data_IF_253353089232
#
_entry.id   IF_253353089232
#
_cell.length_a   1.000
_cell.length_b   1.000
_cell.length_c   1.000
_cell.angle_alpha   90.00
_cell.angle_beta   90.00
_cell.angle_gamma   90.00
#
_symmetry.space_group_name_H-M   'P 1'
#
loop_
_entity.id
_entity.type
_entity.pdbx_description
1 polymer ?
#
# COMPACT_ATOMS: atom_id res chain seq x y z
N UNK A 1 -40.65 19.18 41.59
CA UNK A 1 -39.96 19.52 40.23
C UNK A 1 -39.53 18.05 39.59
N UNK A 2 -40.23 16.90 39.45
CA UNK A 2 -40.94 16.45 38.07
C UNK A 2 -38.58 16.50 37.39
N UNK A 3 -38.49 14.96 36.93
CA UNK A 3 -39.14 13.86 36.07
C UNK A 3 -38.37 12.77 36.98
N UNK A 4 -38.97 12.08 36.98
CA UNK A 4 -38.90 10.42 37.01
C UNK A 4 -39.49 9.59 36.03
N UNK A 5 -39.14 8.36 35.53
CA UNK A 5 -39.07 7.11 34.87
C UNK A 5 -38.35 5.74 35.21
N UNK A 6 -38.75 5.01 35.65
CA UNK A 6 -38.61 3.77 36.52
C UNK A 6 -38.41 2.61 35.29
N UNK A 7 -38.12 1.41 35.81
CA UNK A 7 -38.24 0.14 35.14
C UNK A 7 -37.67 -1.04 33.83
N UNK A 8 -36.96 -2.00 33.90
CA UNK A 8 -37.54 -3.36 34.31
C UNK A 8 -36.60 -4.42 34.75
N UNK A 9 -36.32 -5.18 34.82
CA UNK A 9 -35.38 -6.23 35.16
C UNK A 9 -35.92 -7.84 34.65
N UNK A 10 -35.40 -8.52 34.34
CA UNK A 10 -35.24 -10.00 34.32
C UNK A 10 -33.89 -10.70 34.72
N UNK A 11 -34.21 -11.43 35.67
CA UNK A 11 -32.80 -12.58 35.90
C UNK A 11 -33.27 -14.11 36.52
N UNK A 12 -32.73 -14.91 35.74
CA UNK A 12 -33.47 -16.37 36.05
C UNK A 12 -31.91 -17.16 35.74
N UNK A 13 -31.62 -17.70 36.88
CA UNK A 13 -30.43 -18.44 37.34
C UNK A 13 -30.61 -20.27 36.53
N UNK A 14 -29.83 -20.54 36.26
CA UNK A 14 -30.32 -22.33 37.11
C UNK A 14 -28.69 -23.33 36.41
N UNK A 15 -28.20 -23.91 37.28
CA UNK A 15 -26.83 -24.74 37.33
C UNK A 15 -27.28 -25.99 36.77
N UNK A 16 -26.60 -26.84 36.32
CA UNK A 16 -26.37 -28.45 36.64
C UNK A 16 -25.41 -29.21 36.06
N UNK A 17 -25.12 -30.64 37.17
CA UNK A 17 -23.33 -30.49 37.19
C UNK A 17 -23.89 -32.13 36.98
N UNK A 18 -23.13 -32.93 36.10
CA UNK A 18 -23.14 -34.11 36.38
C UNK A 18 -22.18 -34.75 36.06
N UNK A 19 -21.33 -35.83 36.50
CA UNK A 19 -20.23 -36.51 36.59
C UNK A 19 -20.41 -38.07 36.37
N UNK A 20 -19.34 -38.59 35.69
CA UNK A 20 -18.71 -39.63 35.87
C UNK A 20 -18.96 -41.11 35.11
N UNK A 21 -18.11 -41.89 34.29
CA UNK A 21 -18.00 -43.14 34.50
C UNK A 21 -16.95 -43.75 33.81
N UNK A 22 -16.01 -44.60 34.05
CA UNK A 22 -15.22 -45.12 33.11
C UNK A 22 -15.19 -46.30 32.81
N UNK A 23 -14.73 -47.26 32.28
CA UNK A 23 -14.36 -48.45 31.95
C UNK A 23 -14.58 -49.41 30.63
N UNK A 24 -14.30 -49.93 29.94
CA UNK A 24 -13.84 -51.19 29.47
C UNK A 24 -13.56 -51.83 28.16
N UNK A 25 -12.41 -52.12 27.89
CA UNK A 25 -11.58 -52.65 26.47
C UNK A 25 -12.72 -54.17 26.48
N UNK A 26 -12.68 -54.31 25.12
CA UNK A 26 -12.68 -55.51 24.34
C UNK A 26 -12.03 -55.36 23.02
N UNK A 27 -11.41 -56.06 22.29
CA UNK A 27 -10.87 -56.40 21.32
C UNK A 27 -11.60 -57.90 20.41
N UNK A 28 -11.89 -57.16 19.33
CA UNK A 28 -12.04 -58.76 17.90
C UNK A 28 -11.50 -58.13 17.14
N UNK A 29 -10.83 -58.96 16.30
CA UNK A 29 -10.19 -59.23 15.10
C UNK A 29 -10.99 -59.89 13.96
N UNK A 30 -10.73 -59.64 12.90
CA UNK A 30 -12.22 -59.71 11.86
C UNK A 30 -11.51 -59.08 10.59
N UNK A 31 -10.86 -59.89 9.94
CA UNK A 31 -10.58 -59.38 8.02
C UNK A 31 -10.79 -59.36 7.27
N UNK A 32 -10.12 -57.94 6.41
CA UNK A 32 -10.31 -58.27 4.67
C UNK A 32 -11.58 -56.95 4.43
N UNK A 33 -11.41 -55.92 4.05
CA UNK A 33 -11.16 -55.25 2.41
C UNK A 33 -10.75 -53.87 2.58
N UNK A 34 -9.92 -53.81 1.07
CA UNK A 34 -9.35 -52.79 0.90
C UNK A 34 -10.25 -51.75 0.25
N UNK A 35 -10.31 -50.62 1.08
CA UNK A 35 -10.83 -49.25 0.43
C UNK A 35 -10.03 -48.05 0.45
N UNK A 36 -9.64 -47.32 -0.27
CA UNK A 36 -8.85 -46.31 -0.24
C UNK A 36 -9.61 -45.13 -0.14
N UNK A 37 -9.84 -43.97 0.98
CA UNK A 37 -10.52 -42.66 0.24
C UNK A 37 -8.88 -41.91 0.00
N UNK A 38 -9.48 -41.07 -0.76
CA UNK A 38 -8.97 -39.29 -1.45
C UNK A 38 -7.67 -38.74 -0.94
N UNK A 39 -6.76 -38.90 -1.98
CA UNK A 39 -5.77 -37.70 -1.80
C UNK A 39 -6.22 -36.72 -1.32
N UNK A 40 -5.47 -35.73 -0.31
CA UNK A 40 -5.31 -34.54 -0.26
C UNK A 40 -3.85 -34.08 -1.15
N UNK A 41 -3.78 -33.58 -1.96
CA UNK A 41 -2.79 -32.89 -2.89
C UNK A 41 -1.99 -31.91 -2.34
N UNK A 42 -0.96 -32.53 -1.74
CA UNK A 42 -0.42 -31.49 -0.83
C UNK A 42 0.53 -30.40 -1.84
N UNK A 43 0.18 -29.34 -1.19
CA UNK A 43 0.87 -28.29 -2.43
C UNK A 43 2.24 -28.55 -2.78
N UNK A 44 2.58 -28.47 -4.00
CA UNK A 44 4.23 -28.57 -4.40
C UNK A 44 4.36 -27.22 -3.73
N UNK A 45 5.87 -27.26 -2.92
CA UNK A 45 6.34 -26.11 -2.78
C UNK A 45 7.08 -25.81 -4.32
N UNK A 46 6.71 -24.47 -4.28
CA UNK A 46 7.39 -23.63 -5.06
C UNK A 46 8.85 -24.18 -5.89
N UNK A 47 8.98 -24.67 -6.57
CA UNK A 47 10.79 -24.67 -7.00
C UNK A 47 11.03 -23.14 -7.22
N UNK A 48 12.35 -23.36 -5.53
CA UNK A 48 13.28 -21.87 -6.20
C UNK A 48 14.10 -21.98 -7.46
N UNK A 49 14.13 -21.51 -8.28
CA UNK A 49 15.95 -21.36 -9.31
C UNK A 49 16.58 -21.06 -8.35
N UNK A 50 16.89 -21.82 -7.42
CA UNK A 50 17.88 -21.85 -6.92
C UNK A 50 19.32 -22.88 -6.97
N UNK A 51 19.23 -23.14 -8.02
CA UNK A 51 19.73 -24.14 -9.02
C UNK A 51 21.21 -23.68 -9.50
N UNK A 52 20.86 -22.87 -10.24
CA UNK A 52 22.12 -22.47 -10.60
C UNK A 52 22.84 -21.21 -9.81
N UNK A 53 22.28 -20.76 -8.93
CA UNK A 53 22.83 -19.29 -8.06
C UNK A 53 23.93 -20.32 -6.37
N UNK A 54 23.41 -21.30 -6.24
CA UNK A 54 24.05 -22.20 -5.51
C UNK A 54 24.71 -22.94 -5.61
N UNK A 55 25.14 -23.47 -6.92
CA UNK A 55 26.37 -23.89 -7.75
C UNK A 55 27.49 -22.73 -7.77
N UNK A 56 26.86 -21.69 -8.10
CA UNK A 56 28.20 -20.57 -8.19
C UNK A 56 28.73 -20.23 -6.82
N UNK A 57 28.00 -20.46 -5.45
CA UNK A 57 28.28 -20.99 -4.11
C UNK A 57 30.21 -22.21 -3.83
N UNK A 58 30.47 -20.95 -2.40
CA UNK A 58 31.82 -22.67 -2.18
C UNK A 58 31.46 -23.59 -1.93
N UNK A 59 31.92 -24.62 -2.58
CA UNK A 59 31.70 -26.20 -2.29
C UNK A 59 31.48 -26.58 -0.92
N UNK A 60 31.64 -27.53 -0.49
CA UNK A 60 31.56 -27.59 0.97
C UNK A 60 33.03 -28.25 1.36
N UNK A 61 33.77 -28.53 0.21
CA UNK A 61 35.38 -28.79 0.35
C UNK A 61 35.81 -27.14 0.47
N UNK A 62 34.94 -26.16 0.21
CA UNK A 62 36.34 -24.64 -0.10
C UNK A 62 35.41 -24.41 1.72
N UNK A 63 34.56 -24.00 1.75
CA UNK A 63 33.81 -23.92 3.34
C UNK A 63 34.80 -24.75 4.26
N UNK A 64 35.34 -25.75 4.51
CA UNK A 64 36.03 -26.81 5.43
C UNK A 64 37.89 -26.62 5.17
N UNK A 65 38.13 -25.82 3.81
CA UNK A 65 39.47 -25.71 3.66
C UNK A 65 39.25 -24.15 4.24
N UNK A 66 38.36 -23.49 4.18
CA UNK A 66 38.37 -22.05 4.06
C UNK A 66 38.93 -20.93 3.37
N UNK A 67 38.45 -21.50 1.87
CA UNK A 67 38.60 -20.79 0.31
C UNK A 67 37.33 -20.16 0.38
N UNK A 68 36.30 -20.54 0.92
CA UNK A 68 34.66 -19.84 1.30
C UNK A 68 35.14 -18.26 1.38
N UNK A 69 35.91 -17.92 2.39
CA UNK A 69 36.31 -16.85 2.82
C UNK A 69 36.54 -15.68 1.70
N UNK A 70 36.91 -15.93 0.54
CA UNK A 70 37.36 -15.34 -0.26
C UNK A 70 36.14 -15.50 -1.82
N UNK A 71 35.10 -16.34 -1.25
CA UNK A 71 34.75 -16.48 -2.14
C UNK A 71 32.99 -15.65 -2.24
N UNK A 72 33.17 -13.88 -2.64
CA UNK A 72 32.05 -13.04 -2.73
C UNK A 72 31.40 -13.52 -3.78
N UNK A 73 30.02 -13.92 -3.33
CA UNK A 73 28.90 -14.11 -4.39
C UNK A 73 27.94 -12.99 -4.41
N UNK A 74 28.13 -11.77 -4.87
CA UNK A 74 27.90 -10.49 -4.92
C UNK A 74 26.66 -10.54 -5.94
N UNK A 75 25.74 -10.73 -4.90
CA UNK A 75 24.13 -10.35 -5.53
C UNK A 75 24.03 -8.99 -6.56
N UNK A 76 23.67 -9.45 -7.84
CA UNK A 76 24.04 -8.10 -9.03
C UNK A 76 23.12 -7.29 -8.52
N UNK A 77 22.13 -6.95 -7.48
CA UNK A 77 21.40 -6.24 -7.16
C UNK A 77 22.11 -5.55 -6.24
N UNK A 78 23.13 -5.61 -5.57
CA UNK A 78 23.93 -5.26 -4.73
C UNK A 78 24.94 -5.10 -5.21
N UNK A 79 25.61 -5.51 -6.42
CA UNK A 79 26.54 -4.96 -7.34
C UNK A 79 25.89 -3.15 -7.92
N UNK A 80 24.71 -3.78 -8.27
CA UNK A 80 24.52 -2.49 -8.99
C UNK A 80 24.30 -0.99 -8.13
N UNK A 81 23.92 -1.68 -6.83
CA UNK A 81 23.93 -0.54 -5.49
C UNK A 81 25.16 0.34 -4.95
N UNK A 82 26.62 -0.55 -5.46
CA UNK A 82 27.55 0.13 -4.83
C UNK A 82 27.61 1.37 -5.30
N UNK A 83 28.32 1.92 -4.77
CA UNK A 83 28.58 3.74 -4.25
C UNK A 83 29.00 4.17 -5.79
N UNK A 84 28.55 4.31 -6.83
CA UNK A 84 28.92 5.14 -7.82
C UNK A 84 29.32 6.80 -7.45
N UNK A 85 29.78 7.49 -8.01
CA UNK A 85 30.63 8.09 -7.04
C UNK A 85 29.30 9.24 -8.07
N UNK A 86 29.06 9.43 -9.02
CA UNK A 86 28.21 9.99 -9.97
C UNK A 86 26.55 10.05 -9.24
N UNK A 87 26.25 9.12 -8.26
CA UNK A 87 25.06 9.41 -7.31
C UNK A 87 24.78 9.69 -5.70
N UNK A 88 26.24 10.13 -5.48
CA UNK A 88 26.52 10.72 -4.12
C UNK A 88 25.69 12.44 -4.12
N UNK A 89 25.65 12.72 -5.65
CA UNK A 89 25.35 14.02 -5.59
C UNK A 89 23.61 14.18 -5.64
N UNK A 90 22.67 14.52 -5.29
CA UNK A 90 21.71 14.43 -6.11
C UNK A 90 21.47 15.39 -7.28
N UNK A 91 21.28 15.25 -8.48
CA UNK A 91 20.84 15.59 -9.86
C UNK A 91 20.13 16.97 -9.53
N UNK A 92 20.41 17.69 -10.66
CA UNK A 92 19.86 19.20 -10.50
C UNK A 92 18.06 19.45 -10.78
N UNK A 93 17.61 18.31 -11.50
CA UNK A 93 15.84 18.02 -11.15
C UNK A 93 15.37 17.50 -10.25
N UNK A 94 15.97 16.77 -9.66
CA UNK A 94 15.32 16.50 -8.33
C UNK A 94 15.44 16.73 -7.15
N UNK A 95 15.98 18.38 -6.93
CA UNK A 95 15.93 19.43 -6.23
C UNK A 95 14.87 20.24 -5.74
N UNK A 96 14.73 20.16 -4.73
CA UNK A 96 13.20 21.18 -4.49
C UNK A 96 13.19 22.28 -3.59
N UNK A 97 12.88 23.27 -3.93
CA UNK A 97 13.00 24.38 -2.74
C UNK A 97 12.86 24.01 -1.59
N UNK A 98 12.96 24.88 -0.18
CA UNK A 98 12.67 24.23 0.68
C UNK A 98 11.69 25.21 1.07
N UNK A 99 10.39 24.41 1.58
CA UNK A 99 9.10 24.03 2.02
C UNK A 99 8.83 25.78 3.25
N UNK A 100 8.31 26.99 2.16
CA UNK A 100 7.93 28.24 2.97
C UNK A 100 6.69 28.63 2.53
N UNK A 101 5.71 29.22 3.98
CA UNK A 101 4.38 29.63 3.45
C UNK A 101 3.87 29.86 4.61
N UNK A 102 2.96 30.96 4.85
CA UNK A 102 1.73 31.00 6.02
C UNK A 102 1.06 29.86 5.81
N UNK A 103 0.31 29.15 4.22
CA UNK A 103 -0.37 28.22 4.21
C UNK A 103 0.12 27.03 4.90
N UNK A 104 1.66 26.56 4.68
CA UNK A 104 2.11 25.57 5.15
C UNK A 104 2.50 25.40 6.64
N UNK A 105 2.56 26.51 7.46
CA UNK A 105 2.33 26.68 8.41
C UNK A 105 1.28 26.68 9.41
N UNK A 106 0.01 27.37 8.82
CA UNK A 106 -1.34 26.49 9.01
C UNK A 106 -1.40 25.46 8.91
N UNK A 107 -1.81 25.04 8.12
CA UNK A 107 -2.12 23.38 7.95
C UNK A 107 -0.80 22.52 8.74
N UNK A 108 -0.02 22.70 8.94
CA UNK A 108 0.84 22.48 9.92
C UNK A 108 0.32 22.31 11.63
N UNK A 109 0.02 23.46 11.47
CA UNK A 109 -0.46 23.78 12.87
C UNK A 109 -2.01 22.88 12.82
N UNK A 110 -2.83 23.00 12.10
CA UNK A 110 -4.18 22.39 11.95
C UNK A 110 -4.41 20.65 12.45
N UNK A 111 -3.05 19.93 11.11
CA UNK A 111 -2.84 18.79 11.69
C UNK A 111 -1.94 18.35 13.09
N UNK A 112 -1.74 19.34 13.54
CA UNK A 112 -1.09 19.27 15.03
C UNK A 112 -2.16 19.25 15.64
N UNK A 113 -2.89 20.51 16.00
CA UNK A 113 -4.38 20.41 16.65
C UNK A 113 -5.14 19.50 16.42
N UNK A 114 -5.30 18.69 15.34
CA UNK A 114 -6.31 17.71 15.38
C UNK A 114 -5.73 15.90 15.32
N UNK A 115 -4.62 16.22 16.08
CA UNK A 115 -3.59 14.82 16.22
C UNK A 115 -3.90 13.78 15.14
N UNK A 116 -3.60 14.57 13.68
CA UNK A 116 -3.69 13.91 12.65
C UNK A 116 -2.03 13.44 12.25
N UNK A 117 -1.95 12.36 11.80
CA UNK A 117 -0.38 11.83 11.06
C UNK A 117 -0.70 12.14 9.66
N UNK A 118 0.57 12.31 9.18
CA UNK A 118 0.61 12.83 7.72
C UNK A 118 1.44 12.33 6.32
N UNK A 119 1.32 11.49 5.48
CA UNK A 119 2.60 10.52 5.24
C UNK A 119 3.74 11.51 4.58
N UNK A 120 2.65 13.22 4.34
CA UNK A 120 4.12 14.06 3.45
C UNK A 120 5.12 14.55 4.74
N UNK A 121 5.02 14.28 6.34
CA UNK A 121 5.72 14.58 7.03
C UNK A 121 6.69 13.46 7.44
N UNK A 122 5.54 12.01 7.92
CA UNK A 122 6.27 10.98 7.84
C UNK A 122 7.76 10.40 6.79
N UNK A 123 6.78 10.62 5.42
CA UNK A 123 7.77 10.11 4.62
C UNK A 123 8.70 10.78 4.00
N UNK A 124 8.87 12.45 4.74
CA UNK A 124 9.72 13.30 4.31
C UNK A 124 9.38 13.63 2.75
N UNK A 125 8.65 13.69 2.13
CA UNK A 125 7.94 14.21 0.99
C UNK A 125 8.35 15.67 0.80
N UNK A 126 9.90 15.12 -0.33
CA UNK A 126 10.06 16.23 -1.19
C UNK A 126 8.66 17.54 -1.82
N UNK A 127 7.80 17.20 -2.11
CA UNK A 127 6.65 18.31 -2.32
C UNK A 127 5.90 18.53 -1.69
N UNK A 128 6.13 18.64 -0.38
CA UNK A 128 4.58 19.06 0.99
C UNK A 128 4.74 20.66 0.48
N UNK A 129 5.54 21.61 0.24
CA UNK A 129 5.98 22.71 0.51
C UNK A 129 4.57 23.12 -1.46
N UNK A 130 4.95 22.24 -2.38
CA UNK A 130 3.76 22.79 -3.33
C UNK A 130 2.40 22.20 -3.13
N UNK A 131 2.45 20.93 -2.13
CA UNK A 131 1.50 20.49 -1.66
C UNK A 131 0.20 21.06 -0.92
N UNK A 132 0.73 22.20 -0.11
CA UNK A 132 0.23 22.06 0.77
C UNK A 132 0.14 23.67 0.90
N UNK A 133 1.50 24.50 -0.23
CA UNK A 133 1.26 25.91 -0.15
C UNK A 133 0.50 26.58 -1.23
N UNK A 134 -0.28 25.61 -2.08
CA UNK A 134 -0.92 25.68 -3.36
C UNK A 134 -1.76 27.14 -3.39
N UNK A 135 -1.88 28.25 -4.06
CA UNK A 135 -2.33 29.96 -4.04
C UNK A 135 -4.26 29.50 -3.80
N UNK A 136 -4.18 28.44 -5.06
CA UNK A 136 -5.60 28.03 -4.65
C UNK A 136 -6.45 26.69 -4.04
N UNK A 137 -7.03 27.00 -2.79
CA UNK A 137 -7.42 26.12 -1.87
C UNK A 137 -8.19 24.96 -2.52
N UNK A 138 -8.52 24.88 -4.04
CA UNK A 138 -9.25 23.76 -4.58
C UNK A 138 -7.78 23.08 -4.95
N UNK A 139 -6.99 23.55 -5.26
CA UNK A 139 -5.94 22.24 -5.65
C UNK A 139 -4.89 21.56 -4.52
N UNK A 140 -5.18 22.62 -2.90
CA UNK A 140 -4.90 22.08 -2.14
C UNK A 140 -5.04 20.14 -1.76
N UNK A 141 -4.02 19.84 -1.72
CA UNK A 141 -3.99 17.72 -1.39
C UNK A 141 -3.24 17.32 -0.61
N UNK A 142 -3.75 17.14 0.47
CA UNK A 142 -3.47 16.49 2.06
C UNK A 142 -3.93 15.14 1.66
N UNK A 143 -2.17 14.51 2.10
CA UNK A 143 -2.03 12.91 2.22
C UNK A 143 -2.31 12.63 3.70
N UNK A 144 -3.39 12.13 4.57
CA UNK A 144 -3.76 11.83 5.73
C UNK A 144 -3.45 10.33 6.35
N UNK A 145 -2.36 10.32 7.27
CA UNK A 145 -1.90 8.75 7.39
C UNK A 145 -2.87 8.39 8.87
N UNK A 146 -3.54 7.15 8.58
CA UNK A 146 -4.41 6.88 9.47
C UNK A 146 -3.91 5.53 10.22
N UNK A 147 -4.68 5.30 11.41
CA UNK A 147 -3.99 4.10 12.26
C UNK A 147 -2.52 4.61 12.86
N UNK A 148 -1.81 5.51 12.89
CA UNK A 148 -0.71 5.74 13.76
C UNK A 148 0.52 6.03 12.36
N UNK A 149 1.29 6.47 13.34
CA UNK A 149 2.88 6.67 12.53
C UNK A 149 3.80 5.76 12.44
N UNK A 150 3.32 4.15 12.80
CA UNK A 150 4.23 3.20 13.27
C UNK A 150 3.13 1.83 12.50
N UNK A 151 3.90 1.03 11.72
CA UNK A 151 3.60 0.00 10.77
C UNK A 151 4.19 -1.32 11.18
N UNK A 152 3.49 -2.57 11.07
CA UNK A 152 3.67 -3.47 11.62
C UNK A 152 5.07 -4.51 10.63
N UNK A 153 5.11 -3.75 9.03
CA UNK A 153 6.31 -3.99 8.08
C UNK A 153 7.00 -3.33 7.83
N UNK A 154 8.60 -3.61 7.40
CA UNK A 154 9.52 -2.94 7.54
C UNK A 154 10.01 -2.97 5.42
N UNK A 155 8.91 -2.79 4.82
CA UNK A 155 9.45 -2.03 3.48
C UNK A 155 11.08 -1.02 3.67
N UNK A 156 12.21 -1.91 2.35
CA UNK A 156 13.28 -1.53 2.54
C UNK A 156 13.11 0.01 1.84
N UNK A 157 12.90 0.60 1.46
CA UNK A 157 12.28 1.82 0.42
C UNK A 157 11.34 2.80 1.72
N UNK A 158 10.60 2.34 2.54
CA UNK A 158 9.88 3.24 3.38
C UNK A 158 10.42 3.27 4.51
N UNK A 159 10.11 4.53 5.03
CA UNK A 159 10.80 5.48 6.46
C UNK A 159 9.88 5.46 7.55
N UNK A 160 8.68 4.92 7.12
CA UNK A 160 7.78 5.20 8.51
C UNK A 160 8.38 3.99 9.66
N UNK A 161 7.82 4.46 10.74
CA UNK A 161 8.62 3.71 11.94
C UNK A 161 8.06 2.29 11.82
N UNK A 162 8.94 1.54 12.15
CA UNK A 162 8.48 -0.09 12.43
C UNK A 162 8.00 -0.37 14.03
N UNK A 163 7.46 -1.45 14.25
CA UNK A 163 7.33 -1.96 15.87
C UNK A 163 6.07 -3.02 15.38
N UNK A 164 6.38 -4.23 15.74
CA UNK A 164 5.53 -5.67 15.57
C UNK A 164 4.20 -5.17 16.34
N UNK A 165 4.24 -4.07 17.52
CA UNK A 165 3.20 -4.01 18.81
C UNK A 165 2.86 -2.56 18.70
N UNK A 166 2.58 -2.08 17.37
CA UNK A 166 1.83 -0.44 17.48
C UNK A 166 1.16 -0.26 18.53
N UNK A 167 0.82 1.20 18.43
CA UNK A 167 0.03 1.32 19.33
C UNK A 167 -1.89 1.45 19.10
N UNK A 168 -2.47 0.73 19.87
CA UNK A 168 -4.06 1.04 19.64
C UNK A 168 -4.43 1.63 19.13
N UNK A 169 -5.64 1.72 18.25
CA UNK A 169 -6.36 2.69 16.84
C UNK A 169 -6.89 3.78 17.81
N UNK A 170 -6.79 4.92 17.64
CA UNK A 170 -8.23 5.94 18.46
C UNK A 170 -9.45 5.55 17.79
N UNK A 171 -10.29 4.93 18.41
CA UNK A 171 -11.68 5.29 18.07
C UNK A 171 -12.27 6.16 17.36
N UNK A 172 -11.91 7.48 17.76
CA UNK A 172 -12.62 8.53 17.34
C UNK A 172 -11.59 9.28 16.11
N UNK A 173 -10.31 8.91 15.91
CA UNK A 173 -9.74 9.14 14.34
C UNK A 173 -10.59 9.32 13.38
N UNK A 174 -11.42 8.04 12.91
CA UNK A 174 -12.45 8.58 11.51
C UNK A 174 -12.97 10.06 12.23
N UNK A 175 -13.85 10.41 12.91
CA UNK A 175 -14.63 11.40 13.01
C UNK A 175 -13.56 12.92 13.16
N UNK A 176 -12.67 13.11 13.53
CA UNK A 176 -11.90 13.63 13.71
C UNK A 176 -11.13 14.27 12.53
N UNK A 177 -11.19 13.08 11.81
CA UNK A 177 -10.21 13.13 10.22
C UNK A 177 -11.44 13.71 9.05
N UNK A 178 -12.54 13.24 9.60
CA UNK A 178 -14.02 13.60 9.08
C UNK A 178 -13.64 15.32 8.85
N UNK A 179 -13.85 15.14 10.21
CA UNK A 179 -13.63 16.79 10.81
C UNK A 179 -13.05 17.50 10.36
N UNK A 180 -11.92 17.31 10.09
CA UNK A 180 -10.81 18.16 9.76
C UNK A 180 -10.81 18.34 8.24
N UNK A 181 -11.13 17.35 7.36
CA UNK A 181 -11.35 18.04 5.91
C UNK A 181 -12.39 18.26 5.66
N UNK A 182 -13.39 18.11 6.30
CA UNK A 182 -14.94 19.34 5.94
C UNK A 182 -14.23 20.82 6.49
N UNK A 183 -13.60 20.57 7.56
CA UNK A 183 -13.27 22.36 8.04
C UNK A 183 -12.08 22.92 6.81
N UNK A 184 -10.95 21.97 6.09
CA UNK A 184 -10.22 22.50 5.27
C UNK A 184 -10.89 22.80 3.68
N UNK A 185 -12.28 22.03 4.14
CA UNK A 185 -12.93 22.52 2.59
C UNK A 185 -11.94 21.97 1.28
N UNK A 186 -11.14 20.41 1.02
CA UNK A 186 -10.58 20.73 0.07
C UNK A 186 -11.48 19.70 -0.91
N UNK A 187 -11.39 19.91 -2.29
CA UNK A 187 -11.81 19.35 -3.23
C UNK A 187 -11.09 17.68 -3.39
N UNK A 188 -9.82 17.49 -3.15
CA UNK A 188 -9.75 15.97 -3.44
C UNK A 188 -8.96 15.97 -1.54
N UNK A 189 -9.07 14.56 -1.23
CA UNK A 189 -8.33 14.20 -0.10
C UNK A 189 -7.93 12.33 -0.44
N UNK A 190 -6.43 12.53 -0.08
CA UNK A 190 -6.03 11.14 0.11
C UNK A 190 -5.99 10.46 1.51
N UNK A 191 -6.61 9.32 1.57
CA UNK A 191 -6.46 8.79 2.70
C UNK A 191 -5.31 7.75 2.44
N UNK A 192 -4.24 7.00 3.91
CA UNK A 192 -3.58 6.25 3.96
C UNK A 192 -3.32 5.54 4.86
N UNK A 193 -2.90 4.69 4.98
CA UNK A 193 -2.77 3.91 5.83
C UNK A 193 -1.22 2.78 6.64
N UNK A 194 -0.56 2.87 7.61
CA UNK A 194 0.28 2.16 7.87
C UNK A 194 -0.39 0.75 7.81
N UNK A 195 0.72 -0.78 7.54
CA UNK A 195 0.45 -1.71 7.63
C UNK A 195 0.17 -2.00 9.09
N UNK A 196 -1.36 -2.85 9.71
CA UNK A 196 -1.50 -3.16 11.11
C UNK A 196 -2.19 -4.34 11.03
N UNK A 197 -0.97 -5.30 10.78
CA UNK A 197 -0.86 -6.66 10.85
C UNK A 197 -1.61 -7.44 12.41
N UNK A 198 -1.47 -6.05 13.11
CA UNK A 198 -1.67 -6.44 14.73
C UNK A 198 -3.31 -6.59 14.43
N UNK A 199 -3.71 -6.25 13.47
CA UNK A 199 -5.50 -6.23 13.86
C UNK A 199 -5.94 -7.18 13.00
N UNK A 200 -7.30 -7.89 13.53
CA UNK A 200 -7.26 -9.11 12.69
C UNK A 200 -8.32 -8.39 10.77
N UNK A 201 -8.66 -7.19 11.28
CA UNK A 201 -9.36 -6.82 9.51
C UNK A 201 -7.97 -6.41 9.42
N UNK A 202 -7.00 -6.08 9.39
CA UNK A 202 -6.04 -4.87 9.03
C UNK A 202 -6.27 -3.45 9.17
N UNK A 203 -7.32 -3.31 10.07
CA UNK A 203 -7.61 -2.10 9.66
C UNK A 203 -8.55 -1.52 8.83
N UNK A 204 -9.32 -2.07 7.85
CA UNK A 204 -10.13 -2.34 6.75
C UNK A 204 -11.51 -1.40 7.33
N UNK A 205 -11.98 -1.61 8.41
CA UNK A 205 -12.81 -1.28 8.60
C UNK A 205 -12.86 0.56 9.66
N UNK A 206 -12.06 0.33 9.90
CA UNK A 206 -11.14 2.00 10.44
C UNK A 206 -11.12 2.70 9.84
N UNK A 207 -10.58 2.24 7.79
CA UNK A 207 -10.48 2.88 7.11
C UNK A 207 -12.00 3.25 6.25
N UNK A 208 -12.93 2.77 6.16
CA UNK A 208 -13.87 2.41 5.33
C UNK A 208 -14.87 3.71 6.44
N UNK A 209 -14.83 3.26 7.60
CA UNK A 209 -15.73 4.09 8.69
C UNK A 209 -15.26 5.74 8.29
N UNK A 210 -13.92 6.31 8.25
CA UNK A 210 -13.42 7.51 7.56
C UNK A 210 -13.96 7.81 6.50
N UNK A 211 -13.95 6.80 5.54
CA UNK A 211 -14.22 7.45 3.99
C UNK A 211 -15.89 7.65 4.46
N UNK A 212 -16.62 6.87 5.22
CA UNK A 212 -18.46 6.45 5.33
C UNK A 212 -18.34 8.58 5.82
N UNK A 213 -17.73 8.79 6.93
CA UNK A 213 -17.45 9.89 7.89
C UNK A 213 -17.27 11.04 7.26
N UNK A 214 -16.27 10.91 6.34
CA UNK A 214 -15.76 11.97 5.34
C UNK A 214 -16.78 12.47 4.27
N UNK A 215 -17.75 11.25 3.54
CA UNK A 215 -18.38 11.48 2.74
C UNK A 215 -19.93 12.46 3.16
N UNK A 216 -20.18 11.63 4.65
CA UNK A 216 -21.22 12.29 5.26
C UNK A 216 -21.19 14.08 5.60
N UNK A 217 -19.96 13.99 5.80
CA UNK A 217 -19.66 15.88 6.48
C UNK A 217 -19.21 16.65 5.29
N UNK A 218 -18.70 16.00 3.76
CA UNK A 218 -17.83 16.64 2.79
C UNK A 218 -18.37 16.20 1.70
N UNK A 219 -19.64 15.82 1.15
CA UNK A 219 -20.09 15.12 0.35
C UNK A 219 -19.41 15.78 -0.92
N UNK A 220 -18.82 16.34 -1.33
CA UNK A 220 -18.32 17.18 -2.61
C UNK A 220 -16.88 16.69 -2.70
N UNK A 221 -16.25 16.54 -1.48
CA UNK A 221 -15.27 15.75 -1.69
C UNK A 221 -14.55 14.64 -2.17
N UNK A 222 -13.77 14.70 -3.42
CA UNK A 222 -13.17 13.49 -3.56
C UNK A 222 -11.97 12.47 -2.74
N UNK A 223 -12.13 11.36 -2.70
CA UNK A 223 -11.86 10.43 -1.63
C UNK A 223 -11.07 9.33 -2.21
N UNK A 224 -9.66 9.18 -2.63
CA UNK A 224 -8.86 8.66 -2.65
C UNK A 224 -8.30 7.44 -1.45
N UNK A 225 -8.45 6.03 -1.26
CA UNK A 225 -7.72 5.74 -0.03
C UNK A 225 -6.04 4.27 -0.75
N UNK A 226 -5.18 4.78 -0.50
CA UNK A 226 -3.95 4.32 -0.39
C UNK A 226 -3.60 3.10 0.38
N UNK A 227 -4.40 1.98 0.04
CA UNK A 227 -4.52 1.18 1.38
C UNK A 227 -3.59 0.02 1.19
N UNK A 228 -3.27 -0.55 2.42
CA UNK A 228 -2.41 -1.58 2.40
C UNK A 228 -2.92 -3.33 1.48
N UNK A 229 -2.23 -4.19 1.44
CA UNK A 229 -2.61 -5.43 1.03
C UNK A 229 -3.85 -5.67 2.07
N UNK A 230 -4.20 -5.56 3.41
CA UNK A 230 -5.01 -6.59 4.52
C UNK A 230 -4.44 -8.07 4.51
N UNK A 231 -3.19 -8.11 4.42
CA UNK A 231 -2.72 -9.63 4.40
C UNK A 231 -3.16 -10.48 2.89
N UNK A 232 -3.29 -10.31 1.93
CA UNK A 232 -4.64 -10.66 1.18
C UNK A 232 -5.79 -10.99 1.36
N UNK A 233 -6.09 -10.62 2.23
CA UNK A 233 -7.81 -10.71 2.83
C UNK A 233 -8.70 -9.86 2.03
N UNK A 234 -8.92 -10.38 1.23
CA UNK A 234 -9.64 -10.15 -0.21
C UNK A 234 -11.72 -9.40 0.65
N UNK A 235 -11.95 -10.21 1.52
CA UNK A 235 -12.99 -9.23 2.09
C UNK A 235 -12.75 -7.89 2.64
N UNK A 236 -11.82 -7.47 3.24
CA UNK A 236 -11.52 -6.57 3.60
C UNK A 236 -10.92 -5.73 2.87
N UNK A 237 -11.09 -5.98 1.28
CA UNK A 237 -10.80 -5.11 -0.23
C UNK A 237 -11.95 -4.97 -0.57
N UNK A 238 -13.37 -5.60 -0.63
CA UNK A 238 -14.11 -5.54 -0.39
C UNK A 238 -15.21 -4.36 0.30
N UNK A 239 -15.04 -4.30 1.48
CA UNK A 239 -15.25 -3.75 2.73
C UNK A 239 -14.85 -2.52 2.15
N UNK A 240 -13.87 -1.92 1.94
CA UNK A 240 -13.11 -0.47 1.77
C UNK A 240 -13.70 -0.27 0.27
N UNK A 241 -14.01 -1.37 -0.68
CA UNK A 241 -14.62 -0.75 -2.33
C UNK A 241 -15.94 -0.30 -1.62
N UNK A 242 -16.73 -0.73 -1.16
CA UNK A 242 -17.82 -0.32 -0.62
C UNK A 242 -18.38 0.77 -0.02
N UNK A 243 -17.11 1.44 0.86
CA UNK A 243 -17.07 2.57 1.77
C UNK A 243 -17.75 3.78 0.94
N UNK A 244 -17.66 3.85 -0.46
CA UNK A 244 -18.01 4.78 -0.94
C UNK A 244 -16.86 5.93 -1.46
N UNK A 245 -15.34 5.64 -1.22
CA UNK A 245 -14.45 6.04 -1.99
C UNK A 245 -14.46 6.34 -3.46
N UNK A 246 -13.72 7.34 -4.09
CA UNK A 246 -13.56 7.45 -5.41
C UNK A 246 -12.57 6.79 -6.32
N UNK A 247 -11.37 6.78 -5.51
CA UNK A 247 -10.47 6.07 -5.82
C UNK A 247 -9.57 4.69 -5.28
N UNK A 248 -9.24 3.87 -5.53
CA UNK A 248 -8.82 2.75 -4.95
C UNK A 248 -7.58 2.65 -5.23
N UNK A 249 -6.87 2.93 -4.23
CA UNK A 249 -5.10 2.90 -4.30
C UNK A 249 -4.68 1.93 -3.80
N UNK A 250 -3.46 1.29 -4.26
CA UNK A 250 -2.19 0.23 -3.63
C UNK A 250 -1.41 -0.19 -5.05
N UNK A 251 -0.48 0.60 -4.39
CA UNK A 251 1.23 0.27 -5.09
C UNK A 251 1.50 -1.48 -4.76
N UNK A 252 2.19 -0.94 -6.04
CA UNK A 252 3.17 -2.40 -6.29
C UNK A 252 4.32 -1.92 -6.46
N UNK A 253 4.71 -0.71 -6.10
CA UNK A 253 5.98 -0.06 -5.89
C UNK A 253 7.64 0.14 -6.46
N UNK A 254 7.12 -1.58 -7.07
CA UNK A 254 7.94 -2.37 -7.87
C UNK A 254 7.81 -3.21 -8.93
N UNK A 255 8.76 -3.90 -9.70
CA UNK A 255 7.97 -4.79 -10.76
C UNK A 255 8.73 -6.46 -10.03
N UNK A 256 7.82 -7.09 -10.26
CA UNK A 256 7.84 -8.71 -9.72
C UNK A 256 9.31 -9.00 -9.34
N UNK A 257 10.16 -9.22 -10.12
CA UNK A 257 11.55 -9.59 -9.90
C UNK A 257 11.88 -8.88 -8.39
N UNK A 258 11.74 -7.49 -8.48
CA UNK A 258 12.63 -6.36 -7.28
C UNK A 258 11.58 -6.58 -5.91
N UNK A 259 10.56 -7.23 -6.24
CA UNK A 259 9.70 -7.08 -4.77
C UNK A 259 10.28 -8.03 -3.85
N UNK A 260 10.54 -9.10 -3.49
CA UNK A 260 10.92 -9.62 -2.34
C UNK A 260 12.63 -8.80 -1.95
N UNK A 261 12.97 -7.89 -2.95
CA UNK A 261 14.06 -6.85 -2.02
C UNK A 261 14.09 -5.65 -1.71
N UNK A 262 12.40 -5.74 -2.46
CA UNK A 262 11.95 -4.41 -1.98
C UNK A 262 10.94 -3.80 -0.91
N UNK A 263 10.38 -4.70 -0.68
CA UNK A 263 9.08 -4.69 0.06
C UNK A 263 8.93 -5.75 0.88
N UNK A 264 8.04 -5.50 2.10
CA UNK A 264 7.93 -6.64 3.25
C UNK A 264 7.53 -8.11 2.64
N UNK A 265 8.38 -9.29 3.19
CA UNK A 265 7.85 -10.27 3.00
C UNK A 265 6.88 -11.11 2.43
N UNK A 266 5.63 -10.07 3.09
CA UNK A 266 4.28 -10.46 3.31
C UNK A 266 3.77 -8.98 2.55
N UNK A 267 4.21 -8.49 1.52
CA UNK A 267 3.26 -7.75 0.43
C UNK A 267 3.81 -8.49 -0.66
N UNK A 268 3.26 -9.14 -1.40
CA UNK A 268 3.81 -10.13 -2.62
C UNK A 268 3.07 -9.21 -3.88
N UNK A 269 4.04 -9.71 -5.24
CA UNK A 269 3.48 -8.79 -6.08
C UNK A 269 1.97 -9.09 -6.82
N UNK A 270 1.69 -10.70 -6.98
CA UNK A 270 0.40 -11.30 -7.42
C UNK A 270 -0.38 -10.92 -6.33
N UNK A 271 -0.30 -10.57 -4.96
CA UNK A 271 -1.07 -10.22 -3.75
C UNK A 271 -1.58 -8.73 -4.10
N UNK A 272 -1.21 -7.86 -4.47
CA UNK A 272 -0.87 -6.44 -4.43
C UNK A 272 -2.17 -6.54 -6.09
N UNK A 273 -1.70 -7.73 -7.04
CA UNK A 273 -2.19 -7.66 -8.10
C UNK A 273 -3.73 -7.83 -8.29
N UNK A 274 -4.02 -8.97 -7.00
CA UNK A 274 -5.08 -9.37 -6.60
C UNK A 274 -5.97 -8.46 -5.66
N UNK A 275 -5.42 -7.62 -5.10
CA UNK A 275 -6.15 -6.46 -4.17
C UNK A 275 -7.08 -5.26 -5.54
N UNK A 276 -6.00 -5.04 -6.25
CA UNK A 276 -6.89 -3.95 -6.94
C UNK A 276 -7.62 -4.40 -8.11
N UNK A 277 -7.50 -5.89 -8.75
CA UNK A 277 -8.09 -7.13 -9.42
C UNK A 277 -9.73 -6.62 -8.69
N UNK A 278 -10.03 -7.30 -7.40
CA UNK A 278 -10.54 -7.03 -6.57
C UNK A 278 -11.60 -6.20 -6.17
N UNK A 279 -10.75 -4.79 -5.71
CA UNK A 279 -11.45 -3.74 -6.49
C UNK A 279 -12.25 -3.24 -7.27
N UNK A 280 -11.88 -3.88 -8.32
CA UNK A 280 -12.56 -3.53 -9.35
C UNK A 280 -13.77 -4.78 -9.67
N UNK A 281 -13.23 -5.60 -9.60
CA UNK A 281 -14.44 -6.53 -9.48
C UNK A 281 -15.72 -6.28 -8.67
N UNK A 282 -15.20 -5.42 -7.05
CA UNK A 282 -16.28 -5.79 -6.47
C UNK A 282 -17.12 -4.06 -6.47
N UNK A 283 -16.95 -2.96 -7.28
CA UNK A 283 -17.59 -2.09 -7.83
C UNK A 283 -16.68 -1.71 -9.47
N UNK A 284 -17.41 -2.04 -10.28
CA UNK A 284 -16.43 -1.73 -11.81
C UNK A 284 -16.48 -0.50 -12.25
N UNK A 285 -17.04 0.43 -11.67
CA UNK A 285 -17.28 1.77 -11.73
C UNK A 285 -15.78 2.84 -10.89
N UNK A 286 -15.24 1.44 -9.74
CA UNK A 286 -14.68 2.17 -8.77
C UNK A 286 -13.01 2.29 -9.66
N UNK A 287 -12.42 3.80 -9.63
CA UNK A 287 -11.22 3.72 -10.46
C UNK A 287 -9.99 2.82 -9.88
N UNK A 288 -9.11 2.53 -9.79
CA UNK A 288 -8.29 1.90 -9.24
C UNK A 288 -6.89 2.64 -9.79
N UNK A 289 -5.84 2.61 -8.78
CA UNK A 289 -4.87 3.36 -8.98
C UNK A 289 -3.24 2.51 -8.22
N UNK A 290 -2.04 2.94 -8.78
CA UNK A 290 -1.14 1.99 -8.38
C UNK A 290 0.13 3.17 -8.66
N UNK A 291 1.22 2.80 -8.67
CA UNK A 291 2.71 3.67 -8.20
C UNK A 291 3.66 2.72 -8.32
N UNK A 292 4.58 2.69 -8.79
CA UNK A 292 5.60 2.10 -9.49
C UNK A 292 7.43 2.99 -9.19
N UNK A 293 7.45 2.99 -8.27
CA UNK A 293 9.08 3.63 -7.77
C UNK A 293 10.12 3.21 -9.02
N UNK A 294 10.68 4.28 -9.74
CA UNK A 294 11.95 4.09 -10.53
C UNK A 294 13.32 4.22 -10.08
N UNK A 295 14.66 3.52 -10.41
CA UNK A 295 15.60 3.70 -9.80
C UNK A 295 16.04 2.98 -8.85
N UNK A 296 15.10 1.65 -8.91
CA UNK A 296 15.45 0.57 -7.74
C UNK A 296 16.00 -0.77 -8.42
N UNK A 297 16.55 -0.76 -9.71
CA UNK A 297 17.12 -1.71 -10.53
C UNK A 297 16.48 -2.35 -11.53
N UNK A 298 15.07 -1.68 -12.29
CA UNK A 298 14.16 -2.09 -13.00
C UNK A 298 14.84 -2.32 -13.98
N UNK A 299 14.65 -3.03 -14.91
CA UNK A 299 14.72 -2.72 -16.69
C UNK A 299 13.22 -2.37 -17.56
N UNK A 300 13.34 -2.13 -18.52
CA UNK A 300 12.63 -1.47 -19.42
C UNK A 300 11.76 -3.06 -19.87
N UNK A 301 11.96 -3.71 -20.22
CA UNK A 301 11.08 -4.85 -20.23
C UNK A 301 10.71 -4.95 -18.88
N UNK A 302 10.75 -5.78 -17.62
CA UNK A 302 9.91 -5.35 -16.26
C UNK A 302 9.15 -4.44 -15.89
N UNK A 303 9.03 -3.28 -16.69
CA UNK A 303 8.32 -1.80 -16.25
C UNK A 303 7.64 -2.57 -17.30
N UNK A 304 7.15 -2.28 -18.81
CA UNK A 304 6.22 -3.30 -19.85
C UNK A 304 5.64 -4.33 -18.95
N UNK A 305 5.94 -5.17 -18.73
CA UNK A 305 5.40 -6.34 -17.95
C UNK A 305 4.54 -5.90 -17.10
N UNK A 306 5.20 -4.96 -16.17
CA UNK A 306 4.28 -4.50 -14.93
C UNK A 306 2.86 -3.92 -15.36
N UNK A 307 3.54 -3.12 -16.50
CA UNK A 307 1.99 -2.56 -17.22
C UNK A 307 1.04 -3.16 -18.07
N UNK A 308 1.71 -4.38 -18.65
CA UNK A 308 0.85 -5.56 -18.90
C UNK A 308 0.10 -6.25 -18.20
N UNK A 309 0.57 -6.60 -16.94
CA UNK A 309 0.10 -7.20 -15.77
C UNK A 309 -0.93 -6.37 -14.93
N UNK A 310 -0.81 -4.92 -15.05
CA UNK A 310 -1.96 -4.00 -14.55
C UNK A 310 -2.91 -3.94 -15.64
N UNK A 311 -2.50 -3.86 -16.89
CA UNK A 311 -4.03 -4.01 -18.30
C UNK A 311 -4.38 -4.81 -17.87
N UNK A 312 -3.87 -6.31 -17.74
CA UNK A 312 -4.88 -7.24 -17.55
C UNK A 312 -5.89 -7.56 -16.61
N UNK A 313 -5.83 -7.09 -15.20
CA UNK A 313 -6.29 -6.52 -14.30
C UNK A 313 -7.41 -5.14 -14.50
N UNK A 314 -7.29 -4.67 -15.44
CA UNK A 314 -7.89 -3.47 -15.81
C UNK A 314 -7.69 -2.11 -14.76
N UNK A 315 -6.82 -2.11 -14.46
CA UNK A 315 -6.41 -1.17 -13.00
C UNK A 315 -6.12 0.32 -14.22
N UNK A 316 -6.77 1.54 -13.65
CA UNK A 316 -6.99 2.45 -14.48
C UNK A 316 -5.93 3.69 -14.72
N UNK A 317 -5.02 3.30 -13.42
CA UNK A 317 -4.56 4.55 -13.40
C UNK A 317 -3.17 4.12 -12.69
N UNK A 318 -1.79 4.68 -13.67
CA UNK A 318 -0.30 4.01 -12.87
C UNK A 318 0.33 5.69 -12.85
N UNK A 319 1.09 5.48 -11.74
CA UNK A 319 2.31 6.46 -11.51
C UNK A 319 4.10 5.69 -11.87
N UNK A 320 4.66 6.97 -12.39
CA UNK A 320 6.09 6.65 -11.73
C UNK A 320 6.74 7.61 -11.34
N UNK A 321 7.26 7.36 -10.32
CA UNK A 321 8.22 8.46 -10.11
C UNK A 321 10.01 7.93 -9.44
N UNK A 322 10.92 8.82 -9.07
CA UNK A 322 11.83 8.44 -8.49
C UNK A 322 11.99 7.98 -7.06
N UNK A 323 12.57 6.87 -7.25
CA UNK A 323 13.24 6.42 -5.89
C UNK A 323 13.87 7.13 -5.01
N UNK A 324 13.87 8.00 -3.96
CA UNK A 324 14.29 8.98 -3.50
C UNK A 324 14.75 8.13 -1.76
N UNK A 325 15.84 7.84 -1.80
CA UNK A 325 16.19 7.07 -1.05
C UNK A 325 16.34 8.06 0.70
N UNK A 326 15.36 7.88 1.91
CA UNK A 326 15.12 8.30 3.13
C UNK A 326 16.03 8.55 4.05
N UNK A 327 16.97 7.67 4.59
CA UNK A 327 18.09 8.10 5.00
C UNK A 327 19.08 6.95 4.60
N UNK A 328 20.49 6.68 5.11
CA UNK A 328 21.28 5.77 4.69
C UNK A 328 21.28 4.41 5.50
N UNK A 329 19.84 4.16 6.13
CA UNK A 329 19.54 3.17 6.73
C UNK A 329 19.08 2.22 5.33
N UNK A 330 18.09 2.88 4.37
CA UNK A 330 17.40 2.56 3.45
C UNK A 330 18.12 1.56 2.51
N UNK A 331 17.66 1.17 1.09
CA UNK A 331 18.08 0.80 0.10
C UNK A 331 19.49 1.45 -0.31
N UNK A 332 20.10 1.91 -1.33
CA UNK A 332 20.68 2.63 -2.21
C UNK A 332 20.24 2.71 -3.12
N UNK A 333 20.05 4.30 -3.88
CA UNK A 333 19.42 4.27 -5.67
C UNK A 333 20.21 3.49 -6.48
N UNK A 334 19.72 2.86 -7.34
CA UNK A 334 20.51 2.12 -8.24
C UNK A 334 20.86 3.32 -9.83
N UNK A 335 19.68 4.16 -9.77
CA UNK A 335 19.78 4.84 -10.66
C UNK A 335 19.20 6.01 -10.18
N UNK A 336 19.49 7.11 -10.83
CA UNK A 336 18.52 8.62 -10.78
C UNK A 336 17.93 8.54 -12.46
N UNK A 337 17.23 8.47 -12.76
CA UNK A 337 16.22 8.03 -13.96
C UNK A 337 16.19 9.57 -14.77
N UNK A 338 16.23 9.91 -15.78
CA UNK A 338 16.66 11.00 -16.61
C UNK A 338 15.07 11.67 -16.72
N UNK A 339 14.29 12.59 -16.55
CA UNK A 339 13.14 13.01 -16.82
C UNK A 339 12.75 12.98 -18.35
N UNK A 340 13.13 12.76 -19.59
CA UNK A 340 13.05 12.13 -20.62
C UNK A 340 12.47 10.91 -20.51
N UNK A 341 13.01 10.10 -19.81
CA UNK A 341 12.60 8.49 -19.79
C UNK A 341 11.24 8.30 -19.03
N UNK A 342 10.85 9.70 -17.78
CA UNK A 342 9.44 9.53 -17.88
C UNK A 342 8.89 10.02 -18.46
N UNK A 343 9.33 10.73 -19.28
CA UNK A 343 7.81 10.68 -20.24
C UNK A 343 7.78 9.94 -21.28
N UNK A 344 9.10 9.22 -21.62
CA UNK A 344 8.79 8.05 -22.47
C UNK A 344 7.61 6.83 -21.60
N UNK A 345 7.61 6.59 -20.28
CA UNK A 345 6.81 6.08 -19.71
C UNK A 345 5.23 6.39 -19.92
N UNK A 346 5.08 7.58 -19.77
CA UNK A 346 3.46 8.26 -19.92
C UNK A 346 2.96 8.36 -20.86
N UNK A 347 4.11 7.62 -22.28
CA UNK A 347 3.65 7.82 -23.69
C UNK A 347 3.57 6.30 -23.51
N UNK A 348 4.36 5.36 -23.30
CA UNK A 348 3.82 4.10 -23.20
C UNK A 348 2.61 3.21 -22.35
N UNK A 349 2.25 4.32 -21.32
CA UNK A 349 1.01 3.74 -20.73
C UNK A 349 -0.14 4.08 -21.62
N UNK A 350 -0.06 5.46 -21.73
CA UNK A 350 -0.86 5.92 -22.78
C UNK A 350 -1.38 4.97 -24.35
N UNK A 351 -0.26 4.39 -24.43
CA UNK A 351 -0.46 3.89 -25.66
C UNK A 351 -1.08 2.22 -25.49
N UNK A 352 -0.71 1.94 -23.77
CA UNK A 352 -1.38 0.40 -23.66
C UNK A 352 -2.47 1.06 -22.69
N UNK A 353 -3.49 2.13 -23.02
CA UNK A 353 -4.68 2.27 -22.79
C UNK A 353 -5.14 2.64 -20.95
N UNK A 354 -4.24 2.94 -20.55
CA UNK A 354 -4.30 3.46 -19.12
C UNK A 354 -5.14 5.12 -19.37
N UNK A 355 -6.27 4.66 -18.02
CA UNK A 355 -6.86 6.17 -18.06
C UNK A 355 -6.32 7.40 -18.13
N UNK A 356 -5.47 7.38 -16.98
CA UNK A 356 -4.31 8.19 -17.05
C UNK A 356 -2.82 8.29 -16.08
N UNK A 357 -2.07 8.67 -16.42
CA UNK A 357 -0.49 8.37 -16.13
C UNK A 357 0.01 9.57 -15.64
N UNK A 358 0.52 9.73 -14.20
CA UNK A 358 1.77 10.71 -13.69
C UNK A 358 2.69 9.49 -13.94
N UNK A 359 3.30 10.33 -14.55
CA UNK A 359 4.71 9.90 -14.28
C UNK A 359 6.28 11.41 -14.53
N UNK A 360 6.92 11.54 -13.75
CA UNK A 360 8.03 12.26 -13.61
C UNK A 360 9.13 11.97 -12.25
N UNK A 361 10.38 12.78 -12.32
CA UNK A 361 10.87 12.33 -11.41
C UNK A 361 10.33 12.57 -10.05
N UNK A 362 9.15 13.53 -9.40
CA UNK A 362 9.09 14.48 -8.40
C UNK A 362 7.46 13.40 -8.26
N UNK A 363 7.17 12.84 -9.05
CA UNK A 363 5.66 12.00 -8.83
C UNK A 363 5.55 10.86 -7.67
N UNK A 364 4.52 11.05 -6.97
CA UNK A 364 4.11 10.45 -5.72
C UNK A 364 2.86 9.78 -6.20
N UNK A 365 2.56 8.44 -5.55
CA UNK A 365 1.32 8.30 -5.55
C UNK A 365 0.05 9.65 -4.73
N UNK A 366 0.30 10.48 -4.22
CA UNK A 366 -0.56 11.24 -3.97
C UNK A 366 -0.63 12.70 -4.69
N UNK A 367 0.84 13.01 -5.17
CA UNK A 367 1.17 14.17 -5.89
C UNK A 367 0.05 14.77 -7.36
N UNK A 368 0.10 16.03 -6.81
CA UNK A 368 -1.18 16.52 -7.72
C UNK A 368 -2.34 15.52 -7.94
N UNK A 369 -3.16 14.58 -7.48
CA UNK A 369 -3.81 13.48 -7.34
C UNK A 369 -5.38 14.19 -7.86
N UNK A 370 -5.51 15.41 -7.19
CA UNK A 370 -6.97 16.12 -7.18
C UNK A 370 -6.77 16.56 -8.58
N UNK A 371 -6.07 17.66 -9.41
CA UNK A 371 -5.68 18.35 -10.27
C UNK A 371 -5.47 16.99 -11.37
N UNK A 372 -4.78 16.03 -11.45
CA UNK A 372 -4.60 15.51 -12.23
C UNK A 372 -6.11 14.49 -12.49
N UNK A 373 -6.86 13.80 -10.90
CA UNK A 373 -7.91 13.11 -11.46
C UNK A 373 -8.91 13.97 -11.84
N UNK A 374 -9.33 14.89 -11.67
CA UNK A 374 -10.49 15.69 -11.82
C UNK A 374 -10.77 16.13 -13.46
N UNK A 375 -9.62 16.95 -13.67
CA UNK A 375 -9.21 17.23 -14.94
C UNK A 375 -9.16 16.01 -16.41
N UNK A 376 -8.60 14.86 -16.04
CA UNK A 376 -8.53 14.00 -16.70
C UNK A 376 -9.85 13.00 -16.94
N UNK A 377 -10.25 11.88 -15.45
CA UNK A 377 -11.24 10.98 -15.69
C UNK A 377 -13.00 11.79 -15.34
N UNK A 378 -13.11 13.11 -14.77
CA UNK A 378 -14.39 13.38 -14.94
C UNK A 378 -14.63 13.52 -16.25
N UNK A 379 -13.82 14.50 -17.14
CA UNK A 379 -13.87 14.96 -18.62
C UNK A 379 -14.18 13.55 -19.68
N UNK A 380 -13.06 12.65 -19.48
CA UNK A 380 -13.36 11.72 -20.26
C UNK A 380 -14.70 10.78 -19.87
N UNK A 381 -14.98 10.58 -18.79
CA UNK A 381 -16.44 9.66 -18.36
C UNK A 381 -17.81 10.56 -18.86
N UNK A 382 -17.63 11.67 -19.02
CA UNK A 382 -18.52 12.99 -19.36
C UNK A 382 -18.49 12.97 -20.83
N UNK A 383 -17.20 12.45 -21.53
CA UNK A 383 -17.76 12.92 -22.26
C UNK A 383 -18.19 11.48 -22.97
N UNK A 384 -17.69 9.82 -22.60
CA UNK A 384 -18.30 8.56 -22.88
C UNK A 384 -19.64 8.60 -22.89
N UNK A 385 -20.30 9.30 -21.74
CA UNK A 385 -21.62 9.34 -21.60
C UNK A 385 -22.38 10.17 -22.43
N UNK A 386 -21.71 11.00 -23.17
CA UNK A 386 -22.56 12.23 -24.15
C UNK A 386 -22.33 11.82 -25.68
N UNK A 387 -21.49 10.38 -25.88
CA UNK A 387 -21.33 9.66 -27.26
C UNK A 387 -22.30 8.85 -27.04
N UNK A 388 -22.65 8.16 -26.14
CA UNK A 388 -24.27 7.27 -26.35
C UNK A 388 -25.22 7.87 -26.03
#
# INVERSE_FOLDING_TARGET
MRLTTVQRRFLVSTKAKVSGASISSTANTGSASAGAPNGQTRRRRRITEFKDALNLGPSFEDFVSGRAAGFTVVDPLEQMRQDREEYKKLPKWLKVPIPKGVNYHKLKKDVKELKLSTVCEEARCPNIGECWGGKDKSKATATIMLLGDTCTRGCRFCSVKTNRNPAKPDPTEPENTAEAISRWGLGYVVLTTVDRDDLPDGGAHHLAETVIKIKQKAPKTLVEALTGDFLGNLEMVDVMAKSGLDVYAHNLETVEALTPHVRDRRAGYRQSLNVLKRAKETVPSLITKTSVMLGLGETDDQIIQTMQDLRAINCDVITFGQYMRPTKRHMKVVEYVRPEKFDYWKDKAKEMGFLYCASGPLVRSSYKAGEAFIENVLNKRKQDNKRI
#
